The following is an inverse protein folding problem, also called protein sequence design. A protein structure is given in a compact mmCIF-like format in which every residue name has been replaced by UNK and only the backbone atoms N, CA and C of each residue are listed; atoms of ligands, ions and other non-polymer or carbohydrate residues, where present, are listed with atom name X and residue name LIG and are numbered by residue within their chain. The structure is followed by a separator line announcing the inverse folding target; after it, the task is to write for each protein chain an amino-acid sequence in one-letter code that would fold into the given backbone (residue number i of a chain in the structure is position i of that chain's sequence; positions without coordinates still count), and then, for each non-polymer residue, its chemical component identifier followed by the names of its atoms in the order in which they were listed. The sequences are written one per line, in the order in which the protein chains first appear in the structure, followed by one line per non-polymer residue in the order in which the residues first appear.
data_IF_437986890530
#
_entry.id   IF_437986890530
#
_cell.length_a   1.000
_cell.length_b   1.000
_cell.length_c   1.000
_cell.angle_alpha   90.00
_cell.angle_beta   90.00
_cell.angle_gamma   90.00
#
_symmetry.space_group_name_H-M   'P 1'
#
loop_
_entity.id
_entity.type
_entity.pdbx_description
1 polymer ?
#
# COMPACT_ATOMS: atom_id res chain seq x y z
N UNK A 1 1.23 89.92 24.11
CA UNK A 1 1.88 89.60 24.94
C UNK A 1 3.51 89.35 24.34
N UNK A 2 4.71 89.87 23.40
CA UNK A 2 5.61 89.96 22.61
C UNK A 2 6.82 89.52 23.67
N UNK A 3 7.32 87.87 24.30
CA UNK A 3 8.58 88.37 24.37
C UNK A 3 9.34 88.35 23.81
N UNK A 4 10.70 88.74 24.21
CA UNK A 4 12.04 87.84 23.35
C UNK A 4 12.88 86.93 23.96
N UNK A 5 12.56 87.03 25.11
CA UNK A 5 13.31 85.64 25.98
C UNK A 5 12.69 84.14 25.25
N UNK A 6 11.06 84.22 24.77
CA UNK A 6 10.76 82.83 24.21
C UNK A 6 9.78 83.27 23.49
N UNK A 7 9.83 82.51 22.33
CA UNK A 7 9.27 82.62 20.91
C UNK A 7 8.22 81.38 21.32
N UNK A 8 7.04 81.65 21.88
CA UNK A 8 5.94 80.12 21.77
C UNK A 8 5.28 80.28 20.19
N UNK A 9 5.55 81.20 19.49
CA UNK A 9 5.30 80.72 17.76
C UNK A 9 6.01 79.88 17.46
N UNK A 10 7.43 79.97 17.33
CA UNK A 10 8.42 79.14 17.19
C UNK A 10 8.81 77.94 18.21
N UNK A 11 8.22 77.26 18.90
CA UNK A 11 8.11 76.26 19.98
C UNK A 11 6.93 75.40 19.63
N UNK A 12 5.60 76.20 19.15
CA UNK A 12 4.55 75.26 18.30
C UNK A 12 4.55 74.68 17.36
N UNK A 13 5.67 75.57 16.36
CA UNK A 13 5.81 75.50 14.94
C UNK A 13 6.96 74.10 15.14
N UNK A 14 8.03 74.46 16.21
CA UNK A 14 8.68 72.90 16.73
C UNK A 14 8.43 71.95 17.03
N UNK A 15 7.35 71.43 17.62
CA UNK A 15 6.23 70.69 18.14
C UNK A 15 5.95 70.02 17.18
N UNK A 16 4.98 70.89 15.85
CA UNK A 16 4.34 70.24 14.99
C UNK A 16 5.04 69.76 13.88
N UNK A 17 6.67 70.57 13.61
CA UNK A 17 7.78 69.58 13.08
C UNK A 17 8.16 68.51 13.38
N UNK A 18 8.18 67.98 15.12
CA UNK A 18 8.75 66.72 15.64
C UNK A 18 7.85 66.00 15.34
N UNK A 19 6.30 66.39 14.93
CA UNK A 19 4.98 65.38 15.22
C UNK A 19 5.33 65.01 13.52
N UNK A 20 5.53 66.11 12.99
CA UNK A 20 5.56 65.39 11.31
C UNK A 20 6.63 64.45 11.10
N UNK A 21 7.94 64.92 11.60
CA UNK A 21 9.24 63.65 11.41
C UNK A 21 8.75 62.74 12.23
N UNK A 22 8.01 62.67 13.46
CA UNK A 22 7.47 61.22 13.75
C UNK A 22 6.79 60.16 12.83
N UNK A 23 6.15 60.87 12.31
CA UNK A 23 4.83 60.29 11.22
C UNK A 23 5.49 59.74 9.89
N UNK A 24 6.75 60.66 9.80
CA UNK A 24 7.21 60.68 8.40
C UNK A 24 8.21 59.04 8.63
N UNK A 25 8.68 59.04 9.72
CA UNK A 25 9.55 57.99 10.47
C UNK A 25 8.95 56.83 10.34
N UNK A 26 8.11 57.36 10.80
CA UNK A 26 6.93 55.67 10.73
C UNK A 26 6.37 55.24 9.34
N UNK A 27 5.78 56.59 8.73
CA UNK A 27 5.55 55.88 7.23
C UNK A 27 6.51 55.17 6.49
N UNK A 28 7.80 55.48 6.81
CA UNK A 28 8.73 54.84 5.99
C UNK A 28 9.10 53.71 6.67
N UNK A 29 9.31 53.75 7.77
CA UNK A 29 9.30 52.11 8.24
C UNK A 29 8.39 51.15 8.01
N UNK A 30 7.16 51.64 7.71
CA UNK A 30 5.62 50.58 6.57
C UNK A 30 6.10 50.45 5.48
N UNK A 31 6.48 51.66 4.32
CA UNK A 31 6.90 51.60 3.43
C UNK A 31 7.96 50.63 3.28
N UNK A 32 9.22 50.78 3.88
CA UNK A 32 10.03 49.86 3.87
C UNK A 32 9.66 48.28 4.31
N UNK A 33 9.27 48.10 5.32
CA UNK A 33 8.48 47.10 5.71
C UNK A 33 7.59 46.04 5.54
N UNK A 34 6.51 47.20 4.64
CA UNK A 34 5.62 46.57 4.35
C UNK A 34 3.94 46.37 4.58
N UNK A 35 4.65 46.50 6.09
CA UNK A 35 3.76 46.33 7.30
C UNK A 35 3.49 47.48 8.23
N UNK A 36 2.00 47.33 7.94
CA UNK A 36 1.46 48.41 8.80
C UNK A 36 1.41 48.20 10.58
N UNK A 37 1.81 46.77 10.84
CA UNK A 37 2.11 46.29 12.17
C UNK A 37 3.49 45.43 12.10
N UNK A 38 4.40 46.45 12.28
CA UNK A 38 5.83 45.63 12.11
C UNK A 38 6.31 44.86 13.51
N UNK A 39 5.80 45.48 14.65
CA UNK A 39 5.88 45.25 15.91
C UNK A 39 5.13 45.17 16.71
N UNK A 40 5.25 44.36 18.23
CA UNK A 40 4.27 44.07 19.18
C UNK A 40 3.54 45.89 19.89
N UNK A 41 4.65 46.45 19.78
CA UNK A 41 4.25 48.16 20.31
C UNK A 41 2.88 48.74 19.49
N UNK A 42 3.13 48.48 18.31
CA UNK A 42 2.52 49.06 17.18
C UNK A 42 0.79 48.60 18.15
N UNK A 43 0.28 47.23 17.93
CA UNK A 43 -0.75 46.67 18.32
C UNK A 43 -0.03 45.35 18.95
N UNK A 44 -0.31 44.60 19.94
CA UNK A 44 -0.03 43.56 20.41
C UNK A 44 -0.99 41.87 19.79
N UNK A 45 -2.37 42.64 20.30
CA UNK A 45 -3.17 41.39 19.82
C UNK A 45 -3.37 41.13 18.43
N UNK A 46 -3.37 41.74 17.38
CA UNK A 46 -2.95 41.52 16.14
C UNK A 46 -1.60 41.20 15.87
N UNK A 47 -0.28 41.67 16.18
CA UNK A 47 0.90 41.13 15.85
C UNK A 47 1.24 39.84 16.99
N UNK A 48 0.49 39.58 17.78
CA UNK A 48 0.46 37.87 18.37
C UNK A 48 -0.07 36.82 17.37
N UNK A 49 -1.06 37.41 17.06
CA UNK A 49 -2.29 36.04 16.07
C UNK A 49 -1.83 35.82 15.00
N UNK A 50 -1.39 36.77 14.04
CA UNK A 50 -0.37 37.14 12.72
C UNK A 50 1.12 36.35 13.04
N UNK A 51 1.56 36.55 14.16
CA UNK A 51 2.89 35.72 14.32
C UNK A 51 2.80 34.43 14.96
N UNK A 52 1.53 34.00 15.02
CA UNK A 52 1.42 32.61 15.71
C UNK A 52 0.67 31.68 13.88
N UNK A 53 -0.04 32.48 13.47
CA UNK A 53 -0.36 32.58 11.70
C UNK A 53 0.64 32.38 10.82
N UNK A 54 1.77 33.18 11.15
CA UNK A 54 3.12 32.74 10.14
C UNK A 54 3.71 31.92 10.53
N UNK A 55 3.70 31.44 11.94
CA UNK A 55 4.67 30.32 12.22
C UNK A 55 3.72 29.40 11.50
N UNK A 56 2.54 29.42 12.24
CA UNK A 56 1.54 28.04 11.67
C UNK A 56 2.12 27.67 10.14
N UNK A 57 2.32 28.78 9.22
CA UNK A 57 2.05 28.82 7.63
C UNK A 57 3.93 27.95 7.34
N UNK A 58 4.14 28.66 8.33
CA UNK A 58 6.06 27.96 8.19
C UNK A 58 5.85 26.40 8.04
N UNK A 59 5.08 26.00 9.13
CA UNK A 59 4.95 24.62 9.53
C UNK A 59 4.29 23.68 8.40
N UNK A 60 3.29 24.50 7.93
CA UNK A 60 2.50 23.81 6.97
C UNK A 60 3.22 23.68 4.83
N UNK A 61 4.49 25.19 4.97
CA UNK A 61 5.79 25.05 4.48
C UNK A 61 6.54 23.44 4.13
N UNK A 62 6.93 23.06 5.90
CA UNK A 62 7.80 21.94 6.11
C UNK A 62 6.63 20.73 5.88
N UNK A 63 5.52 20.79 6.18
CA UNK A 63 4.73 19.52 5.66
C UNK A 63 4.55 19.49 4.33
N UNK A 64 4.73 20.06 3.64
CA UNK A 64 4.38 20.23 1.85
C UNK A 64 5.43 19.96 1.05
N UNK A 65 7.06 20.32 1.95
CA UNK A 65 8.52 19.50 1.21
C UNK A 65 8.10 18.06 1.98
N UNK A 66 7.52 17.17 3.09
CA UNK A 66 7.40 16.45 3.47
C UNK A 66 6.35 15.61 2.10
N UNK A 67 4.97 16.41 2.55
CA UNK A 67 4.73 15.37 1.32
C UNK A 67 5.05 15.12 -0.40
N UNK A 68 5.85 16.25 -0.59
CA UNK A 68 6.33 16.26 -1.93
C UNK A 68 7.67 15.16 -1.54
N UNK A 69 8.43 14.72 -0.83
CA UNK A 69 9.34 13.99 -0.25
C UNK A 69 8.75 12.48 -0.57
N UNK A 70 7.75 12.38 0.40
CA UNK A 70 6.58 11.15 0.24
C UNK A 70 5.94 10.89 -1.15
N UNK A 71 5.47 11.68 -1.73
CA UNK A 71 5.17 11.75 -3.04
C UNK A 71 6.03 10.38 -4.00
N UNK A 72 7.56 11.53 -4.13
CA UNK A 72 8.50 10.77 -4.80
C UNK A 72 9.02 9.91 -4.43
N UNK A 73 8.76 9.26 -2.93
CA UNK A 73 9.32 7.87 -2.65
C UNK A 73 7.74 7.24 -2.89
N UNK A 74 6.69 7.39 -2.87
CA UNK A 74 6.00 6.59 -3.47
C UNK A 74 5.52 6.10 -4.96
N UNK A 75 5.78 7.27 -6.22
CA UNK A 75 5.99 7.57 -7.03
C UNK A 75 7.42 6.42 -7.37
N UNK A 76 8.36 6.17 -6.89
CA UNK A 76 9.67 5.28 -7.23
C UNK A 76 8.93 3.81 -6.74
N UNK A 77 8.46 3.50 -5.76
CA UNK A 77 7.55 2.57 -5.21
C UNK A 77 6.58 1.55 -6.47
N UNK A 78 5.47 2.56 -6.72
CA UNK A 78 4.54 2.44 -7.91
C UNK A 78 5.35 1.99 -9.07
N UNK A 79 6.59 2.68 -9.94
CA UNK A 79 7.13 2.64 -11.10
C UNK A 79 7.80 0.83 -10.67
N UNK A 80 8.45 0.69 -9.60
CA UNK A 80 9.46 -0.38 -9.57
C UNK A 80 7.83 -1.74 -9.25
N UNK A 81 7.21 -1.49 -8.87
CA UNK A 81 5.96 -2.85 -8.51
C UNK A 81 5.55 -3.12 -9.93
N UNK A 82 4.94 -1.72 -10.70
CA UNK A 82 4.79 -2.00 -12.19
C UNK A 82 5.64 -2.39 -13.26
N UNK A 83 6.83 -2.41 -12.95
CA UNK A 83 8.23 -3.08 -14.08
C UNK A 83 8.12 -4.25 -13.07
N UNK A 84 7.82 -4.89 -11.63
CA UNK A 84 7.95 -6.05 -11.34
C UNK A 84 6.71 -7.18 -12.01
N UNK A 85 5.59 -6.06 -12.19
CA UNK A 85 4.56 -6.94 -12.54
C UNK A 85 4.64 -7.27 -14.17
N UNK A 86 5.36 -6.63 -15.25
CA UNK A 86 5.58 -7.05 -15.94
C UNK A 86 6.83 -7.94 -16.19
N UNK A 87 7.73 -8.00 -15.39
CA UNK A 87 9.04 -9.43 -15.12
C UNK A 87 8.13 -10.49 -14.83
N UNK A 88 7.30 -10.34 -13.76
CA UNK A 88 6.39 -11.67 -13.35
C UNK A 88 5.73 -12.30 -14.55
N UNK A 89 4.90 -11.45 -15.47
CA UNK A 89 4.34 -11.36 -16.44
C UNK A 89 5.08 -12.58 -17.68
N UNK A 90 6.74 -12.19 -17.98
CA UNK A 90 7.17 -12.78 -18.89
C UNK A 90 7.78 -14.49 -18.13
N UNK A 91 7.76 -14.29 -16.59
CA UNK A 91 8.32 -15.44 -15.85
C UNK A 91 7.09 -16.55 -16.06
N UNK A 92 6.08 -15.56 -15.62
CA UNK A 92 4.62 -16.95 -16.04
C UNK A 92 4.57 -17.37 -17.82
N UNK A 93 4.94 -16.13 -18.40
CA UNK A 93 5.08 -16.74 -19.98
C UNK A 93 6.20 -17.96 -20.23
N UNK A 94 7.45 -18.06 -19.23
CA UNK A 94 8.30 -18.51 -19.90
C UNK A 94 7.68 -20.55 -19.03
N UNK A 95 7.04 -20.32 -17.80
CA UNK A 95 7.07 -21.25 -17.01
C UNK A 95 5.61 -21.74 -17.84
N UNK A 96 4.86 -21.17 -18.42
CA UNK A 96 3.58 -21.86 -19.21
C UNK A 96 4.03 -22.87 -20.20
N UNK A 97 5.60 -21.72 -21.04
CA UNK A 97 6.02 -22.78 -22.25
C UNK A 97 6.93 -23.82 -21.59
N UNK A 98 7.46 -23.88 -20.19
CA UNK A 98 7.89 -24.97 -19.89
C UNK A 98 7.55 -26.28 -19.44
N UNK A 99 5.73 -25.98 -19.00
CA UNK A 99 4.86 -26.94 -18.90
C UNK A 99 4.44 -28.04 -19.71
N UNK A 100 4.88 -27.64 -21.44
CA UNK A 100 4.69 -28.54 -22.61
C UNK A 100 5.93 -29.49 -22.46
N UNK A 101 5.53 -30.58 -22.84
CA UNK A 101 5.62 -31.65 -22.81
C UNK A 101 7.45 -31.54 -24.24
N UNK A 102 8.60 -32.22 -23.54
CA UNK A 102 9.46 -32.11 -24.25
C UNK A 102 10.29 -31.28 -24.49
N UNK A 103 10.17 -30.19 -23.64
CA UNK A 103 10.31 -28.64 -23.44
C UNK A 103 12.20 -28.87 -22.62
N UNK A 104 13.17 -28.19 -23.02
CA UNK A 104 14.43 -28.28 -21.96
C UNK A 104 14.35 -27.19 -21.31
N UNK A 105 13.74 -27.81 -20.35
CA UNK A 105 13.67 -27.35 -18.74
C UNK A 105 15.00 -26.24 -18.27
N UNK A 106 15.91 -27.11 -18.53
CA UNK A 106 16.82 -26.41 -18.29
C UNK A 106 17.65 -24.94 -18.70
N UNK A 107 17.32 -24.94 -20.00
CA UNK A 107 17.50 -23.35 -20.78
C UNK A 107 16.70 -22.81 -20.19
N UNK A 108 15.11 -22.93 -20.27
CA UNK A 108 14.48 -22.10 -19.56
C UNK A 108 14.28 -21.58 -18.26
N UNK A 109 15.29 -22.67 -17.31
CA UNK A 109 15.57 -22.16 -16.08
C UNK A 109 16.91 -21.00 -16.25
N UNK A 110 17.37 -20.84 -17.62
CA UNK A 110 18.67 -19.50 -17.21
C UNK A 110 17.74 -18.52 -17.63
N UNK A 111 17.12 -18.54 -18.51
CA UNK A 111 15.83 -17.31 -18.75
C UNK A 111 15.13 -16.69 -17.50
N UNK A 112 14.24 -17.65 -16.51
CA UNK A 112 13.77 -17.25 -15.28
C UNK A 112 14.92 -17.23 -14.90
N UNK A 113 15.92 -17.69 -14.06
CA UNK A 113 17.04 -16.48 -13.28
C UNK A 113 17.41 -15.40 -13.48
N UNK A 114 17.35 -14.82 -14.72
CA UNK A 114 18.01 -13.85 -15.40
C UNK A 114 16.78 -12.75 -15.16
N UNK A 115 15.51 -13.36 -15.08
CA UNK A 115 14.41 -12.46 -14.99
C UNK A 115 14.41 -12.11 -12.93
N UNK A 116 14.42 -13.58 -12.59
CA UNK A 116 14.48 -13.41 -10.96
C UNK A 116 15.23 -11.99 -10.94
N UNK A 117 16.73 -12.00 -11.41
CA UNK A 117 17.96 -11.46 -10.90
C UNK A 117 17.59 -9.87 -11.43
N UNK A 118 17.05 -9.59 -12.46
CA UNK A 118 16.12 -8.52 -12.69
C UNK A 118 14.79 -7.65 -11.91
N UNK A 119 14.29 -8.41 -11.58
CA UNK A 119 13.22 -8.21 -9.96
C UNK A 119 14.19 -7.98 -8.85
N UNK A 120 14.80 -8.64 -8.42
CA UNK A 120 16.02 -8.11 -7.52
C UNK A 120 16.18 -6.67 -7.93
N UNK A 121 17.39 -6.52 -9.06
CA UNK A 121 17.62 -5.17 -9.56
C UNK A 121 16.43 -4.01 -9.48
N UNK A 122 15.30 -4.50 -9.85
CA UNK A 122 14.29 -3.79 -9.94
C UNK A 122 13.64 -3.01 -8.45
N UNK A 123 13.88 -3.67 -7.78
CA UNK A 123 13.37 -3.66 -6.45
C UNK A 123 14.42 -3.14 -5.75
N UNK A 124 15.53 -3.50 -5.48
CA UNK A 124 16.62 -2.66 -5.37
C UNK A 124 17.00 -1.22 -5.69
N UNK A 125 17.02 -0.90 -7.05
CA UNK A 125 17.21 0.61 -7.17
C UNK A 125 15.56 1.01 -7.19
N UNK A 126 14.63 1.35 -7.25
CA UNK A 126 13.41 1.80 -6.85
C UNK A 126 13.60 2.41 -5.51
N UNK A 127 14.57 3.05 -5.32
CA UNK A 127 14.80 3.85 -3.92
C UNK A 127 15.19 5.66 -4.30
N UNK A 128 14.27 6.54 -3.56
CA UNK A 128 14.51 7.81 -3.52
C UNK A 128 15.15 8.84 -2.57
N UNK A 129 15.76 9.17 -1.77
CA UNK A 129 16.38 9.98 -1.07
C UNK A 129 17.64 8.82 -0.02
N UNK A 130 17.25 7.94 -0.75
CA UNK A 130 17.64 6.79 0.48
C UNK A 130 16.84 5.92 0.88
N UNK A 131 15.63 6.01 0.19
CA UNK A 131 14.48 5.30 0.86
C UNK A 131 14.24 4.31 -0.03
N UNK A 132 14.23 2.88 -0.05
CA UNK A 132 13.27 2.05 -0.81
C UNK A 132 12.41 1.53 0.05
N UNK A 133 10.96 1.64 -0.62
CA UNK A 133 9.85 0.82 0.13
C UNK A 133 9.64 -0.45 -0.49
N UNK A 134 10.34 -1.31 -1.28
CA UNK A 134 10.47 -2.29 -2.09
C UNK A 134 11.68 -3.14 -1.75
N UNK A 135 12.27 -2.81 -0.71
CA UNK A 135 13.12 -3.60 -0.07
C UNK A 135 13.52 -3.37 1.07
N UNK A 136 12.97 -3.67 1.95
CA UNK A 136 13.05 -3.28 3.40
C UNK A 136 12.81 -4.15 4.52
N UNK A 137 13.77 -4.40 5.97
CA UNK A 137 13.40 -4.91 6.83
C UNK A 137 12.03 -5.21 7.36
N UNK A 138 11.91 -6.29 8.35
CA UNK A 138 10.15 -6.70 8.42
C UNK A 138 9.50 -5.70 9.41
N UNK A 139 8.49 -5.52 8.57
CA UNK A 139 7.20 -4.58 9.51
C UNK A 139 7.72 -3.65 9.77
N UNK A 140 7.61 -2.72 8.93
CA UNK A 140 8.09 -0.80 9.38
C UNK A 140 6.87 -0.17 8.57
N UNK A 141 6.01 -0.02 9.26
CA UNK A 141 5.23 1.51 8.69
C UNK A 141 6.22 2.58 8.83
N UNK A 142 5.73 3.20 7.45
CA UNK A 142 6.79 4.61 6.99
C UNK A 142 5.53 5.49 6.91
N UNK A 143 6.18 6.44 7.75
CA UNK A 143 5.05 7.68 8.22
C UNK A 143 5.52 9.27 7.31
N UNK A 144 4.55 9.59 6.71
CA UNK A 144 4.85 10.62 5.62
C UNK A 144 3.86 11.77 6.84
N UNK A 145 4.72 13.07 6.96
CA UNK A 145 4.29 14.25 7.33
C UNK A 145 3.08 15.06 6.89
N UNK A 146 1.76 14.18 7.32
CA UNK A 146 0.75 15.10 6.54
C UNK A 146 0.12 16.11 6.99
N UNK A 147 0.16 16.79 8.04
CA UNK A 147 -0.83 17.70 8.59
C UNK A 147 -0.08 18.01 10.03
N UNK A 148 -0.37 19.76 10.31
CA UNK A 148 0.38 20.43 11.60
C UNK A 148 -1.30 21.07 12.03
N UNK A 149 -1.80 20.70 12.67
CA UNK A 149 -2.37 21.25 13.33
C UNK A 149 -2.09 21.37 15.03
N UNK A 150 -3.72 22.41 15.42
CA UNK A 150 -3.55 23.23 16.94
C UNK A 150 -4.53 22.61 17.72
N UNK A 151 -4.41 21.80 18.66
CA UNK A 151 -5.49 21.19 19.15
C UNK A 151 -6.29 21.93 20.49
N UNK A 152 -7.04 22.13 21.18
CA UNK A 152 -7.73 22.60 21.99
C UNK A 152 -6.52 23.02 23.11
N UNK A 153 -5.90 22.83 23.48
CA UNK A 153 -4.44 23.06 24.09
C UNK A 153 -3.62 24.12 23.43
N UNK A 154 -3.93 24.48 22.32
CA UNK A 154 -3.14 25.67 21.34
C UNK A 154 -1.56 24.79 21.19
N UNK A 155 -1.71 23.01 21.67
CA UNK A 155 -0.36 22.57 20.81
C UNK A 155 -0.27 22.07 19.65
N UNK A 156 0.95 22.18 19.18
CA UNK A 156 0.89 21.60 18.18
C UNK A 156 0.99 19.96 17.67
N UNK A 157 -0.27 19.49 17.16
CA UNK A 157 -0.04 18.14 16.46
C UNK A 157 -0.11 17.52 14.99
N UNK A 158 1.19 17.17 14.99
CA UNK A 158 1.50 16.39 13.50
C UNK A 158 0.90 15.23 13.41
N UNK A 159 0.12 15.08 12.44
CA UNK A 159 -0.65 13.73 12.07
C UNK A 159 0.37 13.47 10.69
N UNK A 160 0.30 12.21 10.78
CA UNK A 160 1.16 11.02 9.53
C UNK A 160 0.28 10.50 8.33
N UNK A 161 0.77 10.19 7.49
CA UNK A 161 0.29 8.76 6.69
C UNK A 161 1.29 8.13 6.91
N UNK A 162 0.29 7.52 7.42
CA UNK A 162 0.78 5.52 7.96
C UNK A 162 1.40 4.59 6.33
N UNK A 163 1.89 4.22 6.20
CA UNK A 163 2.16 3.43 5.00
C UNK A 163 3.02 1.83 5.46
N UNK A 164 1.94 1.13 5.46
CA UNK A 164 2.43 0.13 5.96
C UNK A 164 3.16 -0.65 4.77
N UNK A 165 4.63 -0.94 4.89
CA UNK A 165 5.75 -1.81 3.90
C UNK A 165 5.45 -3.42 3.68
N UNK A 166 5.00 -4.00 5.08
CA UNK A 166 4.74 -5.13 4.88
C UNK A 166 4.03 -6.28 3.87
N UNK A 167 3.26 -5.48 3.13
CA UNK A 167 2.41 -5.98 1.94
C UNK A 167 3.03 -5.30 0.60
N UNK A 168 3.58 -4.68 0.91
CA UNK A 168 4.41 -3.82 -0.41
C UNK A 168 5.56 -4.23 -0.12
N UNK A 169 6.80 -4.92 0.30
CA UNK A 169 8.26 -4.96 0.15
C UNK A 169 8.33 -6.04 -0.96
N UNK A 170 8.59 -6.31 -2.26
CA UNK A 170 9.23 -7.41 -3.20
C UNK A 170 10.26 -8.25 -2.16
N UNK A 171 10.80 -7.70 -1.46
CA UNK A 171 12.29 -8.50 -0.95
C UNK A 171 12.19 -8.13 0.45
N UNK A 172 13.24 -9.04 1.15
CA UNK A 172 13.17 -8.64 2.62
C UNK A 172 15.16 -8.43 2.47
N UNK A 173 15.71 -7.97 3.47
CA UNK A 173 16.86 -8.09 4.12
C UNK A 173 16.70 -8.75 4.66
N UNK A 174 16.19 -9.15 5.60
CA UNK A 174 16.51 -10.67 6.58
C UNK A 174 15.00 -10.88 6.60
N UNK A 175 14.60 -12.42 6.38
CA UNK A 175 14.06 -13.08 7.06
C UNK A 175 12.71 -13.75 6.17
N UNK A 176 13.38 -13.61 4.76
CA UNK A 176 12.07 -14.00 3.73
C UNK A 176 10.60 -13.63 3.38
N UNK A 177 10.44 -12.39 3.76
CA UNK A 177 9.01 -11.88 3.89
C UNK A 177 8.35 -11.13 2.84
N UNK A 178 9.31 -10.64 1.86
CA UNK A 178 8.64 -9.91 0.98
C UNK A 178 7.79 -11.06 -0.31
N UNK A 179 6.90 -10.15 -0.88
CA UNK A 179 6.14 -10.67 -1.67
C UNK A 179 7.14 -11.87 -3.03
N UNK A 180 7.96 -11.68 -3.25
CA UNK A 180 9.04 -12.19 -4.28
C UNK A 180 10.19 -13.28 -3.72
N UNK A 181 10.65 -13.23 -1.98
CA UNK A 181 10.98 -14.19 -1.64
C UNK A 181 10.33 -15.13 -0.56
N UNK A 182 9.39 -14.53 -0.06
CA UNK A 182 8.61 -15.24 0.76
C UNK A 182 7.84 -16.85 0.45
N UNK A 183 7.61 -17.39 1.45
CA UNK A 183 6.88 -18.68 0.83
C UNK A 183 5.53 -18.32 0.36
N UNK A 184 5.25 -18.97 -0.97
CA UNK A 184 3.41 -18.76 -1.14
C UNK A 184 3.52 -20.25 -0.89
N UNK A 185 2.60 -20.45 -0.17
CA UNK A 185 1.65 -22.09 -0.16
C UNK A 185 0.56 -22.22 -1.01
N UNK A 186 0.54 -22.59 -2.01
CA UNK A 186 -0.48 -22.93 -2.86
C UNK A 186 -0.85 -24.36 -3.03
N UNK A 187 -2.30 -24.64 -3.47
CA UNK A 187 -2.81 -26.20 -3.24
C UNK A 187 -2.14 -26.66 -4.60
N UNK A 188 -1.45 -27.99 -4.52
CA UNK A 188 -0.42 -28.39 -5.29
C UNK A 188 -1.53 -29.02 -6.38
N UNK A 189 -1.15 -29.35 -7.53
CA UNK A 189 -1.95 -30.16 -8.34
C UNK A 189 -1.39 -31.97 -7.95
N UNK A 190 -1.52 -32.45 -6.33
CA UNK A 190 -1.05 -33.65 -5.87
C UNK A 190 -2.19 -34.83 -6.29
N UNK A 191 -1.99 -35.79 -6.35
CA UNK A 191 -2.81 -36.50 -6.26
C UNK A 191 -2.84 -37.43 -4.89
N UNK A 192 -3.81 -36.55 -3.45
CA UNK A 192 -3.70 -37.31 -2.34
C UNK A 192 -4.20 -38.62 -1.80
N UNK A 193 -3.70 -39.74 -1.18
CA UNK A 193 -3.73 -40.77 -0.59
C UNK A 193 -4.24 -41.42 0.60
N UNK A 194 -4.70 -42.20 0.46
CA UNK A 194 -5.43 -42.57 1.99
C UNK A 194 -4.65 -43.85 1.73
N UNK A 195 -4.59 -44.35 2.23
CA UNK A 195 -3.71 -45.97 2.78
C UNK A 195 -5.08 -46.32 3.97
N UNK A 196 -5.85 -47.70 3.13
CA UNK A 196 -6.55 -48.77 4.12
C UNK A 196 -5.59 -50.04 3.56
N UNK A 197 -6.34 -51.18 4.40
CA UNK A 197 -5.66 -52.43 4.39
C UNK A 197 -5.68 -53.42 3.39
N UNK A 198 -4.97 -54.29 4.14
CA UNK A 198 -4.51 -55.26 2.86
C UNK A 198 -6.13 -56.08 2.39
N UNK A 199 -5.66 -56.05 1.16
CA UNK A 199 -7.12 -57.19 0.92
C UNK A 199 -7.17 -58.39 0.59
N UNK A 200 -7.92 -58.80 0.73
CA UNK A 200 -8.48 -60.13 0.72
C UNK A 200 -9.52 -60.85 -0.18
N UNK A 201 -9.80 -61.62 -0.34
CA UNK A 201 -10.37 -62.20 -1.62
C UNK A 201 -12.11 -62.21 -0.97
N UNK A 202 -12.75 -61.26 -1.89
CA UNK A 202 -14.42 -61.23 -1.41
C UNK A 202 -15.46 -61.68 -1.94
N UNK A 203 -16.49 -62.42 -2.06
CA UNK A 203 -17.31 -62.68 -2.78
C UNK A 203 -18.93 -62.54 -2.45
N UNK A 204 -19.30 -61.73 -3.44
CA UNK A 204 -20.77 -60.98 -3.23
C UNK A 204 -21.58 -61.59 -3.70
N UNK A 205 -22.91 -62.13 -2.58
CA UNK A 205 -24.42 -62.83 -2.67
C UNK A 205 -24.97 -61.29 -3.15
N UNK A 206 -26.08 -62.12 -3.81
CA UNK A 206 -27.46 -61.17 -4.24
C UNK A 206 -27.88 -60.15 -3.04
N UNK A 207 -27.68 -60.37 -1.91
CA UNK A 207 -28.08 -59.27 -0.83
C UNK A 207 -26.87 -58.44 -0.59
N UNK A 208 -25.49 -58.75 -1.42
CA UNK A 208 -24.49 -57.99 -0.20
C UNK A 208 -24.48 -56.87 -1.21
N UNK A 209 -24.14 -55.49 -0.38
CA UNK A 209 -23.99 -54.32 -1.03
C UNK A 209 -22.98 -53.74 0.02
N UNK A 210 -21.84 -52.71 -0.75
CA UNK A 210 -21.22 -51.52 -0.12
C UNK A 210 -21.65 -50.45 -0.70
N UNK A 211 -21.70 -49.42 0.14
CA UNK A 211 -21.77 -47.92 -0.44
C UNK A 211 -21.15 -47.08 -0.11
N UNK A 212 -20.60 -46.09 -0.46
CA UNK A 212 -19.95 -44.74 0.16
C UNK A 212 -20.22 -43.38 -0.56
N UNK A 213 -20.31 -42.57 -0.49
CA UNK A 213 -20.31 -41.34 -1.13
C UNK A 213 -19.29 -40.25 -1.92
N UNK A 214 -19.31 -40.23 -2.58
CA UNK A 214 -18.30 -39.10 -2.80
C UNK A 214 -18.44 -37.58 -3.60
N UNK A 215 -18.08 -36.50 -2.89
CA UNK A 215 -17.83 -35.34 -3.64
C UNK A 215 -16.67 -35.17 -4.24
N UNK A 216 -16.76 -34.19 -5.19
CA UNK A 216 -15.78 -33.42 -5.46
C UNK A 216 -15.84 -31.72 -5.95
N UNK A 217 -14.80 -31.30 -5.33
CA UNK A 217 -14.76 -29.63 -5.33
C UNK A 217 -15.89 -28.93 -4.26
N UNK A 218 -16.60 -29.71 -3.25
CA UNK A 218 -17.59 -29.16 -2.34
C UNK A 218 -18.78 -29.38 -3.48
N UNK A 219 -18.84 -29.94 -4.12
CA UNK A 219 -20.18 -30.63 -5.34
C UNK A 219 -20.85 -31.54 -4.18
N UNK A 220 -22.58 -31.65 -5.13
CA UNK A 220 -23.39 -33.30 -3.66
C UNK A 220 -22.59 -34.64 -4.63
N UNK A 221 -22.23 -34.75 -2.79
CA UNK A 221 -22.59 -35.68 -2.87
C UNK A 221 -23.03 -37.00 -3.99
N UNK A 222 -22.02 -37.80 -4.81
CA UNK A 222 -22.86 -39.11 -5.46
C UNK A 222 -22.36 -40.37 -4.91
N UNK A 223 -23.51 -40.99 -4.54
CA UNK A 223 -23.16 -42.36 -3.98
C UNK A 223 -22.99 -43.69 -5.06
N UNK A 224 -21.70 -43.77 -4.29
CA UNK A 224 -20.73 -45.35 -5.14
C UNK A 224 -21.47 -46.41 -4.38
N UNK A 225 -21.79 -47.45 -5.45
CA UNK A 225 -22.45 -48.24 -5.13
C UNK A 225 -21.31 -49.83 -5.54
N UNK A 226 -21.08 -50.74 -4.72
CA UNK A 226 -20.38 -51.85 -5.18
C UNK A 226 -21.44 -53.32 -4.56
N UNK A 227 -22.17 -53.89 -5.70
CA UNK A 227 -23.14 -54.73 -5.50
C UNK A 227 -22.98 -56.30 -6.64
N UNK A 228 -23.43 -57.32 -6.39
CA UNK A 228 -23.11 -58.45 -6.85
C UNK A 228 -23.16 -57.85 -8.48
N UNK A 229 -24.20 -57.39 -8.57
CA UNK A 229 -24.12 -56.81 -10.91
C UNK A 229 -23.01 -56.08 -10.93
N UNK A 230 -22.28 -54.87 -9.83
CA UNK A 230 -21.32 -53.81 -10.34
C UNK A 230 -20.17 -54.85 -10.72
N UNK A 231 -20.29 -55.85 -9.97
CA UNK A 231 -18.77 -57.18 -9.46
C UNK A 231 -18.95 -57.75 -10.74
N UNK A 232 -20.13 -58.38 -11.36
CA UNK A 232 -20.07 -59.43 -12.44
C UNK A 232 -19.58 -58.23 -13.73
N UNK A 233 -20.45 -57.11 -13.72
CA UNK A 233 -20.17 -56.10 -15.13
C UNK A 233 -18.77 -55.90 -15.42
N UNK A 234 -17.77 -55.52 -14.16
CA UNK A 234 -16.68 -55.57 -14.32
C UNK A 234 -15.80 -56.98 -14.36
N UNK A 235 -15.82 -58.15 -14.27
CA UNK A 235 -15.45 -59.55 -13.94
C UNK A 235 -15.37 -60.35 -14.51
N UNK A 236 -16.74 -59.80 -15.75
CA UNK A 236 -17.11 -60.77 -17.14
C UNK A 236 -18.16 -62.08 -16.50
N UNK A 237 -19.07 -61.57 -15.46
CA UNK A 237 -20.02 -62.55 -14.63
C UNK A 237 -19.19 -63.23 -13.45
N UNK A 238 -18.09 -62.94 -12.63
CA UNK A 238 -18.05 -63.67 -12.26
C UNK A 238 -18.58 -62.92 -10.67
N UNK A 239 -18.40 -63.16 -9.40
CA UNK A 239 -19.10 -62.41 -8.35
C UNK A 239 -18.21 -62.56 -7.33
N UNK A 240 -16.95 -62.85 -7.74
CA UNK A 240 -15.56 -63.16 -6.50
C UNK A 240 -14.87 -62.11 -7.12
N UNK A 241 -14.17 -61.21 -6.00
CA UNK A 241 -12.98 -60.11 -6.52
C UNK A 241 -11.76 -61.29 -5.61
N UNK A 242 -11.10 -61.93 -6.52
CA UNK A 242 -10.02 -63.00 -6.44
C UNK A 242 -8.44 -61.95 -6.30
N UNK A 243 -8.28 -60.98 -6.83
CA UNK A 243 -7.29 -60.16 -7.20
C UNK A 243 -7.35 -58.69 -7.04
N UNK A 244 -5.98 -58.25 -6.81
CA UNK A 244 -5.96 -56.75 -7.09
C UNK A 244 -6.95 -56.10 -7.95
N UNK A 245 -6.33 -56.73 -9.43
CA UNK A 245 -6.66 -56.51 -10.73
C UNK A 245 -7.99 -56.12 -10.72
N UNK A 246 -8.93 -57.50 -10.20
CA UNK A 246 -10.05 -57.40 -10.07
C UNK A 246 -10.97 -56.38 -9.15
N UNK A 247 -10.16 -55.75 -8.15
CA UNK A 247 -10.74 -55.11 -6.81
C UNK A 247 -10.53 -53.30 -8.08
N UNK A 248 -9.78 -53.28 -8.38
CA UNK A 248 -9.40 -52.06 -9.50
C UNK A 248 -10.26 -51.93 -10.36
N UNK A 249 -10.91 -52.92 -11.27
CA UNK A 249 -11.62 -53.03 -11.98
C UNK A 249 -13.05 -52.60 -11.34
N UNK A 250 -13.65 -53.22 -10.11
CA UNK A 250 -14.66 -53.03 -9.89
C UNK A 250 -15.21 -51.48 -9.19
N UNK A 251 -13.86 -50.99 -8.69
CA UNK A 251 -13.72 -49.97 -8.33
C UNK A 251 -14.40 -48.91 -9.29
N UNK A 252 -13.47 -48.44 -10.49
CA UNK A 252 -13.52 -48.11 -11.49
C UNK A 252 -14.93 -48.20 -12.32
N UNK A 253 -15.19 -49.36 -12.24
CA UNK A 253 -16.75 -49.70 -12.91
C UNK A 253 -17.56 -49.11 -11.91
N UNK A 254 -17.62 -49.37 -10.67
CA UNK A 254 -18.40 -48.33 -9.85
C UNK A 254 -18.63 -47.10 -9.34
N UNK A 255 -17.29 -46.05 -9.67
CA UNK A 255 -17.47 -45.21 -10.19
C UNK A 255 -18.02 -44.67 -11.60
N UNK A 256 -17.79 -45.25 -12.28
CA UNK A 256 -18.16 -44.93 -14.13
C UNK A 256 -19.88 -45.20 -13.70
N UNK A 257 -20.16 -46.18 -13.20
CA UNK A 257 -22.02 -46.43 -12.99
C UNK A 257 -22.50 -45.33 -11.64
N UNK A 258 -21.42 -44.93 -11.37
CA UNK A 258 -22.18 -43.19 -10.19
C UNK A 258 -21.89 -42.06 -10.78
N UNK A 259 -21.73 -42.35 -11.85
CA UNK A 259 -21.11 -40.81 -12.53
C UNK A 259 -19.93 -40.13 -12.11
N UNK A 260 -18.84 -40.71 -11.55
CA UNK A 260 -18.00 -39.98 -11.15
C UNK A 260 -16.82 -40.31 -11.46
N UNK A 261 -16.72 -38.84 -12.53
CA UNK A 261 -15.19 -39.18 -13.13
C UNK A 261 -13.84 -38.17 -12.46
N UNK A 262 -12.95 -38.32 -12.94
CA UNK A 262 -11.72 -37.56 -12.58
C UNK A 262 -10.78 -38.46 -11.60
N UNK A 263 -11.35 -39.24 -10.89
CA UNK A 263 -11.15 -40.67 -9.92
C UNK A 263 -10.03 -41.72 -10.71
N UNK A 264 -8.76 -42.18 -10.32
CA UNK A 264 -8.46 -42.99 -10.58
C UNK A 264 -7.98 -44.05 -9.54
N UNK A 265 -8.09 -45.33 -9.36
CA UNK A 265 -7.69 -46.18 -8.42
C UNK A 265 -6.16 -46.82 -8.77
N UNK A 266 -5.14 -46.75 -7.71
CA UNK A 266 -4.22 -47.49 -7.78
C UNK A 266 -3.95 -48.88 -6.37
N UNK A 267 -3.42 -50.06 -6.64
CA UNK A 267 -3.12 -51.18 -6.21
C UNK A 267 -1.64 -51.64 -6.00
N UNK A 268 -0.89 -50.82 -6.30
CA UNK A 268 0.12 -51.27 -6.41
C UNK A 268 0.88 -51.50 -4.54
N UNK A 269 -0.43 -51.35 -3.75
CA UNK A 269 0.26 -51.44 -2.31
C UNK A 269 -1.31 -51.61 -1.88
N UNK A 270 -1.68 -50.77 -1.00
CA UNK A 270 -3.67 -50.19 -0.72
C UNK A 270 -3.85 -49.57 -1.62
N UNK A 271 -5.45 -49.75 -1.63
CA UNK A 271 -6.59 -49.38 -2.58
C UNK A 271 -6.24 -47.70 -2.11
N UNK A 272 -5.53 -46.48 -3.33
CA UNK A 272 -5.51 -45.35 -2.93
C UNK A 272 -6.21 -44.22 -4.25
N UNK A 273 -7.39 -43.64 -3.85
CA UNK A 273 -8.26 -42.59 -4.97
C UNK A 273 -6.97 -41.59 -5.57
N UNK A 274 -6.88 -41.24 -6.43
CA UNK A 274 -6.08 -40.34 -7.20
C UNK A 274 -7.41 -39.09 -7.95
N UNK A 275 -7.20 -38.27 -7.54
CA UNK A 275 -7.85 -37.19 -8.36
C UNK A 275 -6.85 -35.55 -8.52
N UNK A 276 -7.13 -35.23 -9.58
CA UNK A 276 -6.39 -33.66 -9.97
C UNK A 276 -7.39 -32.80 -8.96
N UNK A 277 -9.03 -32.90 -8.46
CA UNK A 277 -9.41 -31.74 -7.82
C UNK A 277 -9.93 -32.68 -6.65
N UNK A 278 -9.96 -31.41 -5.57
CA UNK A 278 -10.79 -32.20 -4.69
C UNK A 278 -11.80 -33.20 -4.19
N UNK A 279 -11.70 -34.30 -3.37
CA UNK A 279 -12.72 -35.22 -3.39
C UNK A 279 -13.05 -35.87 -2.16
N UNK A 280 -14.03 -36.23 -1.55
CA UNK A 280 -14.28 -36.32 -0.10
C UNK A 280 -15.08 -37.58 -0.65
N UNK A 281 -14.18 -38.87 0.74
CA UNK A 281 -15.50 -39.98 0.21
C UNK A 281 -15.75 -40.00 1.78
N UNK A 282 -17.00 -40.36 2.16
CA UNK A 282 -17.68 -40.18 3.32
C UNK A 282 -19.06 -41.30 3.49
N UNK A 283 -19.30 -41.82 4.68
CA UNK A 283 -20.30 -42.18 4.83
C UNK A 283 -20.73 -43.86 4.68
N UNK A 284 -19.27 -44.60 4.73
CA UNK A 284 -19.66 -45.78 4.17
C UNK A 284 -20.35 -46.98 4.81
N UNK A 285 -21.03 -47.51 4.21
CA UNK A 285 -21.96 -48.57 4.84
C UNK A 285 -21.64 -49.71 3.98
N UNK A 286 -21.81 -51.17 4.98
CA UNK A 286 -22.16 -52.43 4.36
C UNK A 286 -23.83 -53.19 4.59
N UNK A 287 -24.09 -53.78 3.72
CA UNK A 287 -25.13 -54.36 4.34
C UNK A 287 -25.01 -55.96 3.56
N UNK A 288 -25.31 -56.99 4.46
CA UNK A 288 -24.78 -58.30 4.06
C UNK A 288 -23.96 -58.90 4.63
N UNK A 289 -23.71 -60.48 4.32
CA UNK A 289 -23.02 -61.30 5.04
C UNK A 289 -21.72 -61.62 4.25
N UNK A 290 -21.38 -61.89 3.20
CA UNK A 290 -20.67 -62.12 2.15
C UNK A 290 -19.07 -61.06 2.05
N UNK A 291 -19.21 -59.69 1.48
CA UNK A 291 -18.50 -58.73 1.58
C UNK A 291 -18.25 -57.68 2.89
N UNK A 292 -17.55 -56.98 2.93
CA UNK A 292 -17.22 -56.33 3.87
C UNK A 292 -15.52 -55.40 3.49
N UNK A 293 -16.42 -53.95 4.00
CA UNK A 293 -15.20 -52.80 3.90
C UNK A 293 -13.57 -53.46 4.07
N UNK A 294 -13.22 -54.05 5.04
CA UNK A 294 -11.94 -54.55 5.38
C UNK A 294 -11.85 -55.86 4.52
N UNK A 295 -12.28 -56.66 3.96
CA UNK A 295 -11.77 -57.50 2.71
C UNK A 295 -11.59 -56.60 1.41
N UNK A 296 -12.26 -55.32 1.03
CA UNK A 296 -12.04 -54.95 0.22
C UNK A 296 -10.52 -54.19 0.40
N UNK A 297 -10.39 -53.82 1.50
CA UNK A 297 -8.66 -53.48 1.90
C UNK A 297 -9.54 -51.75 2.00
N UNK A 298 -10.67 -51.60 2.37
CA UNK A 298 -11.58 -50.09 2.28
C UNK A 298 -11.88 -50.30 4.07
N UNK A 299 -11.44 -48.38 4.21
CA UNK A 299 -11.18 -48.17 6.29
C UNK A 299 -12.66 -47.47 6.01
N UNK A 300 -13.05 -47.32 6.91
CA UNK A 300 -14.94 -46.61 7.30
C UNK A 300 -14.56 -45.26 7.71
N UNK A 301 -12.75 -44.82 8.07
CA UNK A 301 -12.38 -43.86 8.29
C UNK A 301 -13.11 -43.02 6.76
N UNK A 302 -13.83 -41.61 7.14
CA UNK A 302 -13.86 -40.88 6.08
C UNK A 302 -12.23 -40.52 5.64
N UNK A 303 -12.28 -40.72 4.19
CA UNK A 303 -10.69 -40.21 3.20
C UNK A 303 -11.30 -38.96 2.95
N UNK A 304 -10.87 -37.62 3.81
CA UNK A 304 -11.11 -36.46 3.61
C UNK A 304 -9.47 -36.07 3.08
N UNK A 305 -9.43 -36.18 1.97
CA UNK A 305 -7.96 -35.45 1.17
C UNK A 305 -7.73 -34.19 1.66
N UNK A 306 -6.88 -33.94 1.90
CA UNK A 306 -6.43 -32.15 2.20
C UNK A 306 -5.86 -32.15 1.23
N UNK A 307 -5.81 -31.24 0.26
CA UNK A 307 -4.96 -30.63 -0.86
C UNK A 307 -3.61 -30.63 -0.09
N UNK A 308 -2.69 -31.28 -0.93
CA UNK A 308 -1.31 -30.96 -0.92
C UNK A 308 -0.88 -29.87 -0.89
N UNK A 309 0.10 -28.90 0.23
CA UNK A 309 0.34 -27.49 -0.62
C UNK A 309 1.86 -27.83 -0.93
N UNK A 310 1.26 -27.05 -1.84
CA UNK A 310 3.46 -26.67 -2.66
C UNK A 310 3.79 -25.21 -1.77
N UNK A 311 4.74 -24.98 -1.20
CA UNK A 311 5.34 -23.68 -0.91
C UNK A 311 6.49 -23.29 -0.97
N UNK A 312 6.60 -22.25 -2.15
CA UNK A 312 7.88 -21.85 -2.66
C UNK A 312 8.10 -20.15 -2.95
N UNK A 313 9.33 -19.82 -3.27
CA UNK A 313 8.96 -18.27 -3.53
C UNK A 313 9.47 -18.35 -4.91
N UNK A 314 9.06 -17.05 -5.18
CA UNK A 314 9.18 -16.96 -6.95
C UNK A 314 10.89 -16.56 -6.56
N UNK A 315 11.44 -16.07 -6.23
CA UNK A 315 12.86 -15.84 -5.87
C UNK A 315 13.67 -17.27 -5.52
N UNK A 316 12.80 -17.97 -5.01
CA UNK A 316 13.35 -19.84 -5.19
C UNK A 316 12.96 -20.34 -6.44
N UNK A 317 12.01 -20.07 -7.18
CA UNK A 317 12.16 -21.09 -8.54
C UNK A 317 12.67 -21.25 -9.33
N UNK A 318 12.68 -23.03 -9.00
CA UNK A 318 13.71 -23.88 -10.20
C UNK A 318 13.03 -25.11 -10.91
N UNK A 319 13.33 -25.13 -12.17
CA UNK A 319 12.41 -26.25 -13.09
C UNK A 319 13.57 -26.69 -13.55
N UNK A 320 14.72 -26.76 -13.17
CA UNK A 320 15.85 -27.59 -13.78
C UNK A 320 16.23 -29.17 -13.85
N UNK A 321 15.44 -29.33 -12.44
CA UNK A 321 15.44 -30.75 -12.23
C UNK A 321 13.81 -31.16 -12.01
N UNK A 322 13.18 -30.56 -12.75
CA UNK A 322 11.59 -30.69 -12.72
C UNK A 322 11.14 -31.98 -13.84
N UNK A 323 10.72 -32.96 -13.29
CA UNK A 323 10.79 -34.18 -14.45
C UNK A 323 9.12 -34.47 -14.27
N UNK A 324 8.02 -33.92 -14.03
CA UNK A 324 6.75 -33.97 -13.80
C UNK A 324 6.27 -32.41 -14.45
N UNK A 325 5.37 -32.36 -15.49
CA UNK A 325 4.47 -31.09 -15.69
C UNK A 325 3.80 -30.80 -14.70
N UNK A 326 2.82 -31.29 -13.64
CA UNK A 326 2.16 -31.16 -12.34
C UNK A 326 3.11 -29.95 -11.69
N UNK A 327 4.47 -29.99 -11.53
CA UNK A 327 5.24 -29.28 -10.68
C UNK A 327 5.15 -27.92 -11.38
N UNK A 328 5.56 -28.01 -12.49
CA UNK A 328 5.68 -26.57 -13.26
C UNK A 328 3.72 -25.63 -13.11
N UNK A 329 2.99 -26.53 -13.11
CA UNK A 329 2.07 -25.67 -12.79
C UNK A 329 1.69 -25.46 -11.69
N UNK A 330 2.19 -25.86 -10.31
CA UNK A 330 2.28 -25.33 -9.36
C UNK A 330 3.14 -24.27 -9.16
N UNK A 331 4.30 -24.16 -9.90
CA UNK A 331 5.13 -22.98 -10.10
C UNK A 331 4.54 -21.79 -10.71
N UNK A 332 3.34 -22.32 -11.16
CA UNK A 332 2.52 -21.16 -12.38
C UNK A 332 1.85 -20.33 -11.36
N UNK A 333 0.70 -21.47 -10.28
CA UNK A 333 0.37 -20.92 -9.39
C UNK A 333 0.62 -19.82 -8.33
N UNK A 334 2.10 -20.44 -7.64
CA UNK A 334 2.96 -19.42 -7.39
C UNK A 334 2.97 -18.25 -7.70
N UNK A 335 3.31 -18.18 -9.10
CA UNK A 335 3.45 -16.39 -10.07
C UNK A 335 2.20 -16.03 -10.17
N UNK A 336 1.61 -16.65 -10.21
CA UNK A 336 0.16 -16.11 -10.24
C UNK A 336 -0.30 -14.81 -8.84
N UNK A 337 -0.12 -16.25 -7.59
CA UNK A 337 -0.72 -15.32 -6.50
C UNK A 337 0.45 -14.34 -6.14
N UNK A 338 1.84 -14.61 -6.76
CA UNK A 338 2.45 -13.13 -6.58
C UNK A 338 2.46 -12.12 -7.47
N UNK A 339 1.63 -12.31 -8.42
CA UNK A 339 1.22 -11.52 -9.45
C UNK A 339 -0.08 -10.63 -8.52
N UNK A 340 -0.90 -11.08 -8.28
CA UNK A 340 -2.32 -10.96 -7.65
C UNK A 340 -1.43 -9.90 -5.99
N UNK A 341 -0.23 -10.71 -5.62
CA UNK A 341 0.13 -9.74 -4.39
C UNK A 341 0.94 -8.42 -4.76
N UNK A 342 1.89 -8.65 -5.64
CA UNK A 342 2.19 -7.53 -6.48
C UNK A 342 0.99 -6.25 -7.04
N UNK A 343 0.57 -6.20 -7.90
CA UNK A 343 -1.01 -5.63 -7.76
C UNK A 343 -1.84 -5.09 -7.05
N UNK A 344 -1.79 -5.85 -6.02
CA UNK A 344 -2.36 -5.42 -4.10
C UNK A 344 -1.80 -4.26 -4.29
N UNK A 345 0.07 -4.20 -3.83
CA UNK A 345 0.81 -3.81 -3.60
C UNK A 345 0.60 -2.09 -4.13
N UNK A 346 0.20 -2.40 -5.37
CA UNK A 346 0.70 -1.47 -6.49
C UNK A 346 -0.44 -0.73 -6.28
N UNK A 347 -1.90 -1.25 -6.05
CA UNK A 347 -3.17 -0.42 -5.64
C UNK A 347 -3.67 0.22 -4.60
N UNK A 348 -2.32 -0.44 -3.08
CA UNK A 348 -1.97 0.25 -1.97
C UNK A 348 -1.17 2.12 -2.16
N UNK A 349 -0.16 1.22 -2.56
CA UNK A 349 0.66 2.64 -3.60
C UNK A 349 -0.21 3.79 -4.17
N UNK A 350 -0.85 3.31 -4.97
CA UNK A 350 -2.03 4.62 -6.07
C UNK A 350 -3.22 4.78 -4.87
N UNK A 351 -3.60 4.13 -3.71
CA UNK A 351 -4.37 4.87 -3.05
C UNK A 351 -3.34 6.06 -2.23
N UNK A 352 -2.34 6.14 -1.50
CA UNK A 352 -1.57 6.46 -0.86
C UNK A 352 -0.45 7.99 -1.76
N UNK A 353 -0.71 7.58 -2.71
CA UNK A 353 -0.51 9.01 -3.85
C UNK A 353 -1.76 10.02 -3.75
N UNK A 354 -2.76 8.86 -3.84
CA UNK A 354 -4.47 9.71 -4.11
C UNK A 354 -4.35 10.80 -3.14
N UNK A 355 -4.31 10.23 -1.84
CA UNK A 355 -4.11 10.74 -0.31
C UNK A 355 -3.31 11.32 -0.42
N UNK A 356 -2.13 11.66 -0.37
CA UNK A 356 -0.90 12.65 -0.80
C UNK A 356 -1.23 14.00 -1.67
N UNK A 357 -1.53 13.46 -2.49
CA UNK A 357 -1.88 14.57 -3.46
C UNK A 357 -3.17 15.35 -2.69
N UNK A 358 -4.52 14.76 -2.00
CA UNK A 358 -5.60 15.41 -1.71
C UNK A 358 -5.36 16.34 -0.46
N UNK A 359 -3.66 16.07 0.26
CA UNK A 359 -3.54 16.62 1.57
C UNK A 359 -2.99 17.81 1.22
N UNK A 360 -2.40 17.34 0.51
CA UNK A 360 -1.38 18.70 -0.83
C UNK A 360 -1.99 19.73 -1.23
N UNK A 361 -2.98 19.55 -1.46
CA UNK A 361 -4.09 20.69 -2.12
C UNK A 361 -4.59 21.05 -0.74
N UNK A 362 -5.16 20.50 0.28
CA UNK A 362 -5.79 21.28 1.17
C UNK A 362 -4.44 21.68 2.00
N UNK A 363 -3.43 21.59 2.24
CA UNK A 363 -1.90 22.43 2.66
C UNK A 363 -1.79 22.96 2.32
N UNK A 364 -1.95 23.41 1.12
CA UNK A 364 -1.62 24.61 -0.16
C UNK A 364 -2.52 25.67 0.02
N UNK A 365 -4.14 25.44 0.23
CA UNK A 365 -5.38 25.86 0.47
C UNK A 365 -5.20 26.81 1.33
N UNK A 366 -4.82 25.92 2.64
CA UNK A 366 -4.67 26.47 4.18
C UNK A 366 -3.52 27.10 4.04
N UNK A 367 -2.20 27.25 3.63
CA UNK A 367 -1.47 27.78 3.78
C UNK A 367 -1.98 29.17 3.29
N UNK A 368 -2.51 29.66 1.89
CA UNK A 368 -3.40 30.52 1.10
C UNK A 368 -3.94 31.26 1.65
N UNK A 369 -4.81 30.40 2.70
CA UNK A 369 -5.71 30.97 3.32
C UNK A 369 -5.02 32.18 4.88
N UNK A 370 -4.13 31.12 5.03
CA UNK A 370 -3.33 31.52 6.52
C UNK A 370 -2.68 32.86 6.05
N UNK A 371 -1.87 32.86 4.78
CA UNK A 371 -0.98 34.07 4.03
C UNK A 371 -1.65 35.15 4.08
N UNK A 372 -3.03 34.98 3.41
CA UNK A 372 -4.28 36.03 2.88
C UNK A 372 -4.92 36.66 4.55
N UNK A 373 -4.95 35.88 5.12
CA UNK A 373 -5.66 36.14 7.01
C UNK A 373 -4.21 37.04 7.34
N UNK A 374 -2.91 36.27 7.69
CA UNK A 374 -1.68 37.38 7.97
C UNK A 374 -1.80 38.61 7.30
N UNK A 375 -1.41 38.74 5.69
CA UNK A 375 -1.37 40.02 5.57
C UNK A 375 -2.68 41.13 5.32
N UNK A 376 -4.06 40.40 5.42
CA UNK A 376 -5.00 41.33 5.82
C UNK A 376 -4.97 42.02 7.20
N UNK A 377 -4.22 41.61 8.04
CA UNK A 377 -4.09 41.72 9.92
C UNK A 377 -2.89 42.63 10.12
N UNK A 378 -2.01 42.68 8.96
CA UNK A 378 -0.89 43.12 8.93
C UNK A 378 0.11 43.63 8.36
N UNK A 379 -0.84 43.60 6.32
CA UNK A 379 0.21 44.39 5.45
C UNK A 379 -0.11 46.12 5.54
N UNK A 380 0.79 46.61 4.73
CA UNK A 380 0.44 47.93 4.92
C UNK A 380 -0.18 48.44 3.40
N UNK A 381 -1.47 49.22 2.98
CA UNK A 381 -1.66 49.46 1.83
C UNK A 381 -0.24 49.96 1.17
N UNK A 382 0.26 49.78 0.30
CA UNK A 382 0.95 51.25 0.05
C UNK A 382 1.41 52.43 -1.04
N UNK A 383 -0.08 51.88 -1.65
CA UNK A 383 -0.60 53.07 -1.96
C UNK A 383 -1.09 54.31 -1.10
N UNK A 384 -1.27 53.95 -0.08
CA UNK A 384 -1.78 54.98 0.97
C UNK A 384 -0.88 55.65 1.31
N UNK A 385 0.00 54.46 1.90
CA UNK A 385 1.25 54.90 2.96
C UNK A 385 2.21 55.55 1.86
N UNK A 386 2.44 55.27 0.59
CA UNK A 386 3.03 56.30 -0.61
C UNK A 386 2.45 57.88 -0.14
N UNK A 387 1.58 58.19 -0.75
CA UNK A 387 0.53 58.58 -0.46
C UNK A 387 1.03 59.86 0.36
N UNK A 388 0.35 58.90 2.02
CA UNK A 388 1.00 59.71 2.94
C UNK A 388 2.21 60.15 3.09
N UNK A 389 3.48 59.64 2.38
CA UNK A 389 4.80 59.99 2.58
C UNK A 389 4.83 60.98 1.76
N UNK A 390 4.64 61.31 0.65
CA UNK A 390 4.62 62.29 0.27
C UNK A 390 3.81 63.74 0.49
N UNK A 391 2.68 63.37 1.20
CA UNK A 391 2.12 64.79 1.90
C UNK A 391 2.66 64.87 3.32
N UNK A 392 3.56 63.85 3.92
CA UNK A 392 4.14 64.65 5.12
C UNK A 392 5.64 65.15 4.79
N UNK A 393 6.55 64.32 3.55
CA UNK A 393 7.38 65.27 3.29
C UNK A 393 6.65 66.96 2.62
N UNK A 394 5.91 66.96 2.31
CA UNK A 394 5.64 68.69 1.80
C UNK A 394 5.10 69.26 3.21
N UNK A 395 4.45 68.32 4.29
CA UNK A 395 4.21 69.62 5.67
C UNK A 395 5.26 69.51 5.75
N UNK A 396 6.67 68.44 5.95
CA UNK A 396 8.32 68.82 6.56
C UNK A 396 8.80 70.03 5.82
N UNK A 397 8.58 70.49 4.71
CA UNK A 397 9.06 71.50 3.84
C UNK A 397 8.22 72.68 4.35
N UNK A 398 6.96 72.83 4.11
CA UNK A 398 6.41 73.51 4.89
C UNK A 398 6.27 74.16 6.02
N UNK A 399 6.69 73.21 7.11
CA UNK A 399 7.10 73.27 8.68
C UNK A 399 7.91 73.97 9.02
N UNK A 400 9.35 73.33 8.00
CA UNK A 400 10.75 74.20 8.48
C UNK A 400 10.63 75.36 7.70
N UNK A 401 9.75 75.83 6.64
CA UNK A 401 9.72 76.84 6.05
C UNK A 401 8.75 77.82 7.32
N UNK A 402 7.82 77.31 8.24
CA UNK A 402 6.71 78.17 8.87
C UNK A 402 7.65 78.55 10.53
N UNK A 403 8.52 77.68 10.30
CA UNK A 403 9.58 77.59 11.69
C UNK A 403 10.26 79.04 11.73
N UNK A 404 11.02 78.75 10.10
CA UNK A 404 12.10 80.01 9.56
C UNK A 404 11.36 81.48 9.87
N UNK A 405 9.87 81.55 9.28
CA UNK A 405 9.18 82.72 9.36
C UNK A 405 9.15 83.19 10.59
N UNK A 406 8.69 81.85 11.67
CA UNK A 406 8.49 82.12 13.01
C UNK A 406 9.78 82.84 13.73
N UNK A 407 10.44 82.40 12.99
CA UNK A 407 11.84 83.02 13.83
C UNK A 407 12.25 83.94 13.06
N UNK A 408 12.00 84.52 12.14
CA UNK A 408 12.55 85.59 11.57
C UNK A 408 11.57 86.95 12.00
N UNK A 409 10.00 86.34 12.43
CA UNK A 409 9.17 87.07 13.49
C UNK A 409 9.79 87.79 14.56
N UNK A 410 10.75 87.39 15.31
CA UNK A 410 11.59 87.73 16.28
C UNK A 410 12.60 88.74 15.78
N UNK A 411 13.05 88.74 14.48
CA UNK A 411 14.12 89.57 14.51
C UNK A 411 13.28 90.75 14.04
N UNK A 412 12.40 90.91 13.28
CA UNK A 412 11.11 91.88 12.93
C UNK A 412 11.37 92.68 14.16
N UNK A 413 11.36 92.50 15.83
CA UNK A 413 11.19 93.16 17.22
C UNK A 413 12.18 94.02 17.18
N UNK A 414 13.54 92.73 17.24
CA UNK A 414 14.75 93.88 17.27
C UNK A 414 15.11 94.95 16.26
N UNK A 415 14.39 94.92 14.92
CA UNK A 415 14.79 96.35 14.27
C UNK A 415 14.17 97.33 14.64
N UNK A 416 12.76 97.39 15.32
CA UNK A 416 12.06 98.87 16.34
C UNK A 416 13.15 98.87 16.74
N UNK A 417 14.27 98.58 17.69
CA UNK A 417 15.22 99.08 18.97
C UNK A 417 16.19 99.51 17.90
N UNK A 418 16.29 99.22 17.22
CA UNK A 418 18.01 100.11 16.13
C UNK A 418 17.84 101.52 15.36
#
# INVERSE_FOLDING_TARGET
MTSIMTNTSAQVALQTLRGINSNLDTTSERISSGLKIANASYNAAYWSIATTMKSDGSALGAVTDSLSLGSSIADAAYNGLDQAKELLGKIKDKLTTAAGDGVDRAAVQEEITTLQEQLKTVASTSSFSGQNWLEADAASTKKIVSSVSRDSDNALAVSTIDVDTTDLMLYSNTGNAGILDKSISVDSFDSDSGAAATFTTATFGATDKITFSVSQNGGVAKTVTIDQATVQAALSGESTIASKADLKAVLEKSFENADVQGITVDTTGNTTFTSTEDFDISGASVTGTGADLASLGLSATDVTTGAATVSSSVAAIDISAVTDSTQVQNYLKIVDEALSQVTSAAASVGAVQTRIGTQKDLVSSLSDTISTGVGSLIDANMEEESTKLKALQTQQQLAVQSLSIANSSSQNILSLFR
#
